data_IF_875923994326
#
_entry.id   IF_875923994326
#
_cell.length_a   1.000
_cell.length_b   1.000
_cell.length_c   1.000
_cell.angle_alpha   90.00
_cell.angle_beta   90.00
_cell.angle_gamma   90.00
#
_symmetry.space_group_name_H-M   'P 1'
#
loop_
_entity.id
_entity.type
_entity.pdbx_description
1 polymer ?
#
# COMPACT_ATOMS: atom_id res chain seq x y z
N UNK A 1 -16.58 -35.89 -45.57
CA UNK A 1 -16.93 -35.55 -44.03
C UNK A 1 -16.06 -35.64 -43.10
N UNK A 2 -14.88 -36.44 -43.55
CA UNK A 2 -13.73 -36.74 -42.44
C UNK A 2 -12.89 -34.82 -42.19
N UNK A 3 -13.41 -34.05 -43.10
CA UNK A 3 -12.22 -32.95 -43.05
C UNK A 3 -12.76 -31.69 -42.41
N UNK A 4 -14.15 -31.64 -42.17
CA UNK A 4 -15.33 -31.17 -41.75
C UNK A 4 -15.55 -30.99 -40.18
N UNK A 5 -15.11 -32.70 -39.97
CA UNK A 5 -14.82 -32.89 -38.31
C UNK A 5 -13.33 -31.84 -37.90
N UNK A 6 -12.50 -31.95 -38.43
CA UNK A 6 -11.09 -31.93 -37.75
C UNK A 6 -10.89 -29.99 -37.93
N UNK A 7 -11.73 -29.24 -38.70
CA UNK A 7 -11.82 -28.37 -38.75
C UNK A 7 -12.68 -27.24 -37.64
N UNK A 8 -13.67 -28.55 -36.99
CA UNK A 8 -14.64 -28.12 -36.15
C UNK A 8 -13.54 -28.05 -34.73
N UNK A 9 -13.68 -29.35 -34.65
CA UNK A 9 -12.02 -29.46 -34.12
C UNK A 9 -11.01 -28.55 -33.07
N UNK A 10 -10.38 -28.08 -34.61
CA UNK A 10 -9.58 -27.08 -34.39
C UNK A 10 -9.98 -25.87 -33.90
N UNK A 11 -11.28 -25.25 -34.38
CA UNK A 11 -11.93 -23.95 -33.72
C UNK A 11 -12.12 -24.17 -32.06
N UNK A 12 -12.83 -25.10 -31.87
CA UNK A 12 -13.05 -25.69 -30.25
C UNK A 12 -11.90 -25.81 -29.79
N UNK A 13 -10.71 -26.30 -29.86
CA UNK A 13 -9.75 -26.46 -28.99
C UNK A 13 -9.26 -24.41 -28.79
N UNK A 14 -9.15 -23.51 -30.03
CA UNK A 14 -8.57 -22.33 -29.77
C UNK A 14 -9.62 -21.59 -29.08
N UNK A 15 -10.56 -22.41 -28.68
CA UNK A 15 -11.48 -21.40 -27.32
C UNK A 15 -11.26 -21.94 -26.45
N UNK A 16 -10.61 -22.85 -25.79
CA UNK A 16 -10.11 -23.57 -24.94
C UNK A 16 -8.61 -22.47 -24.28
N UNK A 17 -7.88 -21.74 -25.40
CA UNK A 17 -6.48 -21.06 -25.53
C UNK A 17 -7.33 -19.35 -25.15
N UNK A 18 -8.15 -19.11 -25.70
CA UNK A 18 -8.44 -18.08 -25.43
C UNK A 18 -8.63 -17.31 -24.34
N UNK A 19 -8.03 -16.67 -23.60
CA UNK A 19 -7.70 -15.74 -22.13
C UNK A 19 -8.08 -16.20 -20.96
N UNK A 20 -6.61 -16.68 -20.62
CA UNK A 20 -6.10 -15.89 -19.57
C UNK A 20 -5.64 -15.12 -19.87
N UNK A 21 -6.51 -13.87 -19.66
CA UNK A 21 -6.19 -12.65 -19.47
C UNK A 21 -5.57 -12.40 -18.07
N UNK A 22 -4.64 -12.44 -17.81
CA UNK A 22 -3.31 -11.77 -17.21
C UNK A 22 -4.01 -10.48 -17.22
N UNK A 23 -5.35 -10.13 -15.87
CA UNK A 23 -5.50 -8.90 -15.52
C UNK A 23 -4.00 -9.03 -14.51
N UNK A 24 -2.84 -8.56 -14.91
CA UNK A 24 -1.88 -8.31 -14.11
C UNK A 24 -2.63 -7.18 -12.80
N UNK A 25 -3.16 -7.68 -12.21
CA UNK A 25 -3.54 -6.59 -10.74
C UNK A 25 -2.31 -6.96 -10.43
N UNK A 26 -1.20 -5.69 -10.17
CA UNK A 26 -0.85 -4.96 -9.48
C UNK A 26 -0.99 -5.86 -8.15
N UNK A 27 -0.02 -6.85 -7.69
CA UNK A 27 0.31 -7.56 -6.87
C UNK A 27 -0.24 -6.76 -5.37
N UNK A 28 -0.88 -6.14 -4.85
CA UNK A 28 -1.32 -5.55 -3.72
C UNK A 28 -0.87 -6.23 -2.57
N UNK A 29 0.15 -5.75 -1.78
CA UNK A 29 0.86 -6.21 -0.51
C UNK A 29 0.22 -5.87 0.50
N UNK A 30 -0.14 -6.40 1.58
CA UNK A 30 -0.25 -6.01 3.12
C UNK A 30 0.91 -6.30 4.01
N UNK A 31 1.00 -5.04 4.55
CA UNK A 31 1.94 -4.68 6.05
C UNK A 31 1.09 -4.47 7.06
N UNK A 32 1.08 -4.47 8.44
CA UNK A 32 0.60 -4.91 9.67
C UNK A 32 1.95 -4.41 10.37
N UNK A 33 1.92 -3.08 10.82
CA UNK A 33 3.19 -2.30 11.84
C UNK A 33 2.50 -1.67 12.75
N UNK A 34 3.45 -1.18 13.79
CA UNK A 34 2.96 -0.57 14.91
C UNK A 34 3.65 0.93 14.31
N UNK A 35 3.30 1.64 14.93
CA UNK A 35 3.57 3.50 15.09
C UNK A 35 4.35 3.62 16.21
N UNK A 36 5.71 4.03 15.67
CA UNK A 36 6.98 4.22 16.44
C UNK A 36 6.88 5.75 16.96
N UNK A 37 6.84 6.90 16.12
CA UNK A 37 6.50 7.98 16.56
C UNK A 37 5.84 8.87 15.55
N UNK A 38 5.45 10.32 15.95
CA UNK A 38 5.13 11.29 15.30
C UNK A 38 6.45 12.77 15.00
N UNK A 39 6.63 12.65 13.37
CA UNK A 39 7.58 14.27 13.89
C UNK A 39 6.99 14.88 12.54
N UNK A 40 7.91 16.45 12.86
CA UNK A 40 7.45 17.51 11.98
C UNK A 40 8.81 17.76 11.01
N UNK A 41 8.17 17.83 9.46
CA UNK A 41 9.17 17.75 8.73
C UNK A 41 9.04 19.28 7.99
N UNK A 42 10.28 20.26 8.75
CA UNK A 42 10.79 21.71 8.21
C UNK A 42 10.78 22.36 7.51
N UNK A 43 10.77 21.17 5.93
CA UNK A 43 11.02 21.61 4.28
C UNK A 43 9.50 21.46 3.73
N UNK A 44 8.91 20.42 4.55
CA UNK A 44 7.79 19.70 3.60
C UNK A 44 6.55 20.52 4.36
N UNK A 45 6.74 20.87 5.44
CA UNK A 45 5.88 21.86 6.55
C UNK A 45 4.39 21.09 7.06
N UNK A 46 4.95 19.63 7.48
CA UNK A 46 4.06 18.68 7.32
C UNK A 46 4.53 17.71 8.75
N UNK A 47 3.15 17.12 9.31
CA UNK A 47 3.67 16.38 10.21
C UNK A 47 3.29 14.90 9.52
N UNK A 48 4.31 13.89 9.85
CA UNK A 48 4.43 12.65 9.62
C UNK A 48 4.30 11.25 10.79
N UNK A 49 3.78 10.00 10.78
CA UNK A 49 4.00 9.12 11.35
C UNK A 49 4.49 8.32 10.86
N UNK A 50 5.58 7.59 11.43
CA UNK A 50 6.80 6.71 11.26
C UNK A 50 6.12 5.37 12.19
N UNK A 51 7.11 4.26 11.09
CA UNK A 51 6.57 3.09 11.79
C UNK A 51 7.57 2.56 12.04
N UNK A 52 7.44 1.36 12.95
CA UNK A 52 8.81 0.25 13.34
C UNK A 52 9.20 -0.41 11.98
N UNK A 53 10.28 -0.65 11.95
CA UNK A 53 10.50 -2.08 11.11
C UNK A 53 9.32 -2.98 10.93
N UNK A 54 9.17 -3.29 9.53
CA UNK A 54 8.03 -4.91 9.52
C UNK A 54 9.30 -6.05 9.56
N UNK A 55 8.91 -6.80 8.81
CA UNK A 55 9.19 -8.07 8.94
C UNK A 55 10.73 -8.23 7.71
N UNK A 56 10.44 -7.21 6.91
CA UNK A 56 11.00 -6.77 5.69
C UNK A 56 12.60 -5.50 6.30
N UNK A 57 12.42 -5.48 7.64
CA UNK A 57 13.28 -3.83 8.39
C UNK A 57 12.66 -2.62 7.67
N UNK A 58 11.57 -2.68 6.70
CA UNK A 58 11.24 -1.50 6.14
C UNK A 58 10.13 -0.38 6.81
N UNK A 59 10.58 0.93 7.03
CA UNK A 59 10.00 1.36 7.66
C UNK A 59 8.70 2.41 6.78
N UNK A 60 7.76 2.48 6.91
CA UNK A 60 6.75 3.38 6.34
C UNK A 60 6.38 4.73 7.08
N UNK A 61 6.25 5.96 6.48
CA UNK A 61 6.10 7.39 6.63
C UNK A 61 4.67 7.57 5.63
N UNK A 62 3.61 8.07 6.74
CA UNK A 62 2.99 8.61 6.16
C UNK A 62 2.51 10.25 6.64
N UNK A 63 2.25 11.23 5.70
CA UNK A 63 1.61 12.91 5.91
C UNK A 63 0.51 12.79 6.87
N UNK A 64 0.31 13.45 8.00
CA UNK A 64 -1.45 13.32 8.20
C UNK A 64 -1.62 14.78 8.74
N UNK A 65 -0.67 16.25 8.71
CA UNK A 65 -0.98 17.27 9.05
C UNK A 65 -0.26 18.06 8.52
N UNK A 66 -1.00 18.85 7.88
CA UNK A 66 0.38 20.03 7.08
C UNK A 66 0.13 21.57 8.15
N UNK A 67 1.45 21.76 8.36
CA UNK A 67 1.36 22.78 9.34
C UNK A 67 2.28 23.97 8.72
N UNK A 68 2.03 25.45 9.18
CA UNK A 68 2.78 26.29 8.35
C UNK A 68 3.91 26.45 9.41
N UNK A 69 3.85 25.95 10.78
CA UNK A 69 4.88 25.89 11.54
C UNK A 69 5.31 24.71 12.36
N UNK A 70 6.49 24.73 13.01
CA UNK A 70 6.53 23.25 13.83
C UNK A 70 5.96 23.96 15.25
N UNK A 71 5.15 23.18 15.86
CA UNK A 71 4.54 23.35 17.00
C UNK A 71 4.81 21.78 18.10
N UNK A 72 5.84 22.39 19.20
CA UNK A 72 5.84 21.19 20.00
C UNK A 72 4.52 20.31 21.01
N UNK A 73 3.27 21.47 21.10
CA UNK A 73 2.33 21.06 22.13
C UNK A 73 1.75 20.39 20.91
N UNK A 74 1.39 20.57 19.77
CA UNK A 74 0.84 19.57 18.53
C UNK A 74 1.71 18.07 18.13
N UNK A 75 3.08 18.24 18.21
CA UNK A 75 3.71 17.21 18.47
C UNK A 75 3.62 16.34 19.01
N UNK A 76 3.98 16.66 20.66
CA UNK A 76 3.48 15.40 21.70
C UNK A 76 2.10 15.64 21.56
N UNK A 77 1.06 15.74 21.20
CA UNK A 77 -0.76 15.55 20.90
C UNK A 77 -0.61 14.54 20.20
N UNK A 78 0.14 14.46 19.32
CA UNK A 78 -0.12 13.63 17.81
C UNK A 78 0.69 12.36 18.20
N UNK A 79 2.02 12.87 18.95
CA UNK A 79 2.57 11.34 19.56
C UNK A 79 1.51 10.64 19.77
N UNK A 80 1.20 11.52 21.27
CA UNK A 80 0.07 10.38 22.24
C UNK A 80 -1.07 10.12 21.71
N UNK A 81 -1.28 10.48 20.74
CA UNK A 81 -2.20 10.00 19.98
C UNK A 81 -2.14 9.05 19.03
N UNK A 82 -1.25 8.74 18.31
CA UNK A 82 -0.74 7.83 17.24
C UNK A 82 0.04 6.74 17.80
N UNK A 83 1.32 7.45 18.85
CA UNK A 83 2.16 6.25 19.06
C UNK A 83 1.41 4.65 19.24
N UNK A 84 2.51 3.75 19.15
CA UNK A 84 1.84 2.37 19.35
C UNK A 84 0.84 1.86 19.25
N UNK A 85 0.18 2.65 17.90
CA UNK A 85 -1.13 1.98 17.64
C UNK A 85 -0.71 1.05 16.26
N UNK A 86 -1.34 0.54 16.04
CA UNK A 86 -1.51 -0.65 15.30
C UNK A 86 -1.79 0.17 13.82
N UNK A 87 -1.14 -0.10 12.26
CA UNK A 87 -2.04 0.25 11.27
C UNK A 87 -1.40 -0.80 10.33
N UNK A 88 -2.43 -0.54 9.11
CA UNK A 88 -2.78 -1.66 8.20
C UNK A 88 -1.85 -1.00 6.90
N UNK A 89 -1.37 -1.29 5.87
CA UNK A 89 -0.76 -0.81 5.09
C UNK A 89 -1.26 -1.47 3.97
N UNK A 90 -1.91 -1.45 2.82
CA UNK A 90 -1.98 -2.04 1.59
C UNK A 90 -1.18 -1.24 0.54
N UNK A 91 -0.12 -1.85 -0.46
CA UNK A 91 0.33 -1.14 -1.50
C UNK A 91 0.59 -1.71 -2.58
N UNK A 92 1.12 -1.54 -3.69
CA UNK A 92 1.04 -2.23 -5.03
C UNK A 92 3.21 -1.69 -5.19
N UNK A 93 3.19 -2.39 -5.54
CA UNK A 93 5.08 -2.76 -6.35
C UNK A 93 6.04 -3.45 -5.68
N UNK A 94 6.84 -4.38 -5.76
CA UNK A 94 7.96 -5.04 -4.73
C UNK A 94 9.10 -4.10 -3.94
N UNK A 95 9.18 -3.96 -2.66
CA UNK A 95 10.32 -3.43 -2.01
C UNK A 95 11.42 -4.22 -2.33
N UNK A 96 11.14 -5.48 -2.57
CA UNK A 96 12.85 -5.99 -2.68
C UNK A 96 13.74 -5.63 -4.54
N UNK A 97 12.87 -5.39 -5.19
CA UNK A 97 13.23 -5.15 -6.33
C UNK A 97 13.04 -3.77 -7.16
N UNK A 98 13.09 -2.53 -6.21
CA UNK A 98 12.84 -1.32 -6.55
C UNK A 98 11.91 -1.23 -7.68
N UNK A 99 11.15 -1.50 -7.79
CA UNK A 99 9.57 -1.45 -8.20
C UNK A 99 8.98 -0.01 -7.62
N UNK A 100 8.24 0.77 -8.49
CA UNK A 100 7.47 1.66 -7.89
C UNK A 100 6.44 1.22 -7.09
N UNK A 101 6.92 1.96 -5.60
CA UNK A 101 5.92 1.82 -4.47
C UNK A 101 4.52 2.72 -4.62
N UNK A 102 3.30 2.44 -4.69
CA UNK A 102 2.29 3.06 -4.38
C UNK A 102 1.28 2.74 -3.21
N UNK A 103 1.46 3.33 -2.15
CA UNK A 103 0.54 3.21 -1.20
C UNK A 103 -1.33 3.64 -1.74
N UNK A 104 -1.56 2.65 -1.57
CA UNK A 104 -3.26 2.29 -1.66
C UNK A 104 -4.15 3.04 -0.82
N UNK A 105 -4.01 2.60 0.75
CA UNK A 105 -4.21 2.60 1.80
C UNK A 105 -3.58 2.36 3.12
N UNK A 106 -4.04 3.16 3.80
CA UNK A 106 -3.47 3.19 5.23
C UNK A 106 -4.85 3.50 6.49
N UNK A 107 -4.85 2.06 7.03
CA UNK A 107 -5.60 2.33 8.19
C UNK A 107 -4.98 1.84 9.79
N UNK A 108 -5.35 3.03 10.09
CA UNK A 108 -4.76 3.05 11.58
C UNK A 108 -5.84 3.03 13.01
N UNK A 109 -5.86 1.89 13.61
CA UNK A 109 -6.56 1.49 14.42
C UNK A 109 -6.89 2.60 15.25
N UNK A 110 -8.28 2.63 15.55
CA UNK A 110 -9.08 3.90 16.14
C UNK A 110 -10.14 5.03 15.48
N UNK A 111 -8.69 5.05 13.78
CA UNK A 111 -8.61 6.27 12.95
C UNK A 111 -9.42 5.80 11.76
N UNK A 112 -9.38 5.11 11.18
CA UNK A 112 -9.46 4.64 9.85
C UNK A 112 -8.72 4.76 9.01
N UNK A 113 -9.08 4.74 7.78
CA UNK A 113 -8.34 5.15 6.57
C UNK A 113 -7.72 6.50 6.24
N UNK A 114 -6.39 6.84 6.58
CA UNK A 114 -6.06 8.23 6.02
C UNK A 114 -6.28 8.66 4.52
N UNK A 115 -6.50 8.10 3.72
CA UNK A 115 -6.21 8.34 2.10
C UNK A 115 -7.76 8.05 1.75
N UNK A 116 -8.71 8.38 2.40
CA UNK A 116 -10.35 8.90 1.95
C UNK A 116 -10.62 9.96 0.79
#
# INVERSE_FOLDING_TARGET
>A
MKKSLITILTILALFFFSSQTFAAGYNQSTVLSKIDCVYYDTNDHTYYIVTLGDSLESRWMFNIQSSVAFDTNTLQQLNETYKGKQTTIIYTGDIRHEDEIEIISCDIEGFGNLYE
#
